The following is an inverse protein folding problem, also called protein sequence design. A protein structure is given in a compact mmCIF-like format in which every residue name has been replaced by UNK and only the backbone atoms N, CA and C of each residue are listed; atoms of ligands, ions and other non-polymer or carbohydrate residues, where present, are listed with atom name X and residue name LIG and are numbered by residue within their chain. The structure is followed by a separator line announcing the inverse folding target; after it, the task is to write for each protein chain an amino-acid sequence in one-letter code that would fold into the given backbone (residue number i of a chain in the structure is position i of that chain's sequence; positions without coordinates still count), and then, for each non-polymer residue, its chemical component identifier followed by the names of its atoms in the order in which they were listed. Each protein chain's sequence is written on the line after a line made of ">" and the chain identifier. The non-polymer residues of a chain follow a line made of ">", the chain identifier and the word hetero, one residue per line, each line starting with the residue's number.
data_IF_517487333581
#
_entry.id   IF_517487333581
#
_cell.length_a   1.000
_cell.length_b   1.000
_cell.length_c   1.000
_cell.angle_alpha   90.00
_cell.angle_beta   90.00
_cell.angle_gamma   90.00
#
_symmetry.space_group_name_H-M   'P 1'
#
loop_
_entity.id
_entity.type
_entity.pdbx_description
1 polymer ?
#
# COMPACT_ATOMS: atom_id res chain seq x y z
N UNK A 1 -81.01 -0.56 -0.86
CA UNK A 1 -82.27 -1.33 -1.68
C UNK A 1 -81.89 -2.23 -2.89
N UNK A 2 -81.73 -3.43 -2.80
CA UNK A 2 -82.70 -4.00 -4.13
C UNK A 2 -82.52 -3.52 -5.48
N UNK A 3 -81.57 -4.82 -6.10
CA UNK A 3 -81.06 -5.42 -6.43
C UNK A 3 -81.16 -6.10 -8.23
N UNK A 4 -80.71 -7.08 -8.51
CA UNK A 4 -81.30 -7.84 -9.80
C UNK A 4 -80.18 -7.26 -11.18
N UNK A 5 -79.02 -8.33 -11.46
CA UNK A 5 -78.64 -8.64 -12.27
C UNK A 5 -79.21 -9.29 -13.07
N UNK A 6 -79.09 -8.98 -14.38
CA UNK A 6 -79.24 -9.99 -15.51
C UNK A 6 -78.19 -10.73 -16.32
N UNK A 7 -78.32 -12.14 -16.37
CA UNK A 7 -77.07 -13.09 -17.16
C UNK A 7 -77.91 -12.99 -18.56
N UNK A 8 -77.22 -12.74 -19.95
CA UNK A 8 -76.96 -13.71 -20.67
C UNK A 8 -76.06 -15.11 -20.91
N UNK A 9 -76.44 -15.82 -20.70
CA UNK A 9 -75.70 -17.36 -21.18
C UNK A 9 -76.10 -17.63 -23.04
N UNK A 10 -74.72 -17.55 -23.49
CA UNK A 10 -74.90 -18.43 -25.46
C UNK A 10 -74.17 -19.25 -25.04
N UNK A 11 -74.50 -20.78 -25.32
CA UNK A 11 -74.17 -21.74 -25.25
C UNK A 11 -72.77 -21.96 -26.82
N UNK A 12 -71.99 -22.59 -25.93
CA UNK A 12 -70.80 -23.33 -26.89
C UNK A 12 -71.26 -24.55 -27.47
N UNK A 13 -71.09 -24.47 -28.75
CA UNK A 13 -71.57 -25.80 -29.50
C UNK A 13 -70.47 -27.11 -29.04
N UNK A 14 -70.71 -28.38 -29.42
CA UNK A 14 -70.29 -29.71 -29.67
C UNK A 14 -68.95 -29.32 -29.99
N UNK A 15 -68.79 -28.98 -31.77
CA UNK A 15 -67.48 -28.63 -31.88
C UNK A 15 -66.31 -28.47 -31.49
N UNK A 16 -66.13 -27.05 -30.62
CA UNK A 16 -65.02 -26.94 -29.97
C UNK A 16 -64.63 -27.66 -29.22
N UNK A 17 -65.74 -28.67 -28.27
CA UNK A 17 -64.43 -29.48 -27.45
C UNK A 17 -64.43 -31.19 -27.89
N UNK A 18 -64.76 -30.90 -29.24
CA UNK A 18 -63.81 -32.26 -30.16
C UNK A 18 -62.89 -31.92 -30.09
N UNK A 19 -62.55 -30.75 -30.78
CA UNK A 19 -61.23 -30.01 -31.30
C UNK A 19 -60.09 -30.02 -30.26
N UNK A 20 -60.73 -29.63 -29.00
CA UNK A 20 -60.05 -29.18 -28.18
C UNK A 20 -59.25 -30.88 -27.55
N UNK A 21 -60.12 -31.93 -27.97
CA UNK A 21 -59.83 -33.03 -27.17
C UNK A 21 -58.72 -33.39 -28.06
N UNK A 22 -59.08 -33.39 -29.42
CA UNK A 22 -57.90 -33.98 -29.99
C UNK A 22 -56.63 -33.62 -30.41
N UNK A 23 -56.31 -32.17 -29.91
CA UNK A 23 -54.80 -31.60 -29.94
C UNK A 23 -54.40 -31.79 -28.94
N UNK A 24 -55.15 -32.17 -27.69
CA UNK A 24 -55.09 -32.79 -26.10
C UNK A 24 -54.09 -33.91 -26.62
N UNK A 25 -54.74 -34.97 -27.49
CA UNK A 25 -54.04 -36.24 -27.48
C UNK A 25 -53.03 -35.98 -28.34
N UNK A 26 -53.21 -35.63 -29.27
CA UNK A 26 -51.37 -35.32 -30.06
C UNK A 26 -50.61 -34.90 -29.57
N UNK A 27 -50.65 -33.69 -28.34
CA UNK A 27 -49.88 -33.21 -27.22
C UNK A 27 -48.91 -34.05 -25.98
N UNK A 28 -50.05 -34.98 -26.03
CA UNK A 28 -50.03 -36.10 -25.22
C UNK A 28 -48.85 -37.02 -25.61
N UNK A 29 -49.12 -37.14 -27.22
CA UNK A 29 -48.89 -38.56 -27.92
C UNK A 29 -47.21 -38.00 -27.76
N UNK A 30 -47.09 -36.87 -28.74
CA UNK A 30 -45.61 -35.96 -28.68
C UNK A 30 -44.97 -36.30 -27.76
N UNK A 31 -45.70 -35.96 -25.98
CA UNK A 31 -44.53 -35.36 -25.06
C UNK A 31 -43.99 -37.23 -24.62
N UNK A 32 -45.23 -37.80 -25.07
CA UNK A 32 -45.03 -39.57 -24.40
C UNK A 32 -43.79 -40.11 -25.21
N UNK A 33 -43.47 -40.03 -26.57
CA UNK A 33 -43.10 -40.00 -27.36
C UNK A 33 -41.21 -39.59 -27.06
N UNK A 34 -41.73 -37.92 -27.18
CA UNK A 34 -39.95 -37.96 -26.48
C UNK A 34 -39.74 -37.75 -24.94
N UNK A 35 -40.52 -38.05 -23.96
CA UNK A 35 -40.08 -38.43 -22.86
C UNK A 35 -39.05 -40.06 -23.17
N UNK A 36 -39.65 -41.07 -24.10
CA UNK A 36 -39.19 -42.19 -24.57
C UNK A 36 -38.50 -41.97 -25.38
N UNK A 37 -37.79 -41.01 -26.11
CA UNK A 37 -36.40 -41.08 -26.47
C UNK A 37 -35.50 -40.69 -25.90
N UNK A 38 -35.85 -40.05 -24.63
CA UNK A 38 -34.87 -39.14 -23.40
C UNK A 38 -34.06 -40.40 -22.83
N UNK A 39 -34.74 -41.65 -22.18
CA UNK A 39 -34.16 -42.73 -21.44
C UNK A 39 -33.52 -43.86 -22.19
N UNK A 40 -32.36 -43.62 -22.84
CA UNK A 40 -31.38 -44.18 -23.17
C UNK A 40 -30.60 -44.34 -21.90
N UNK A 41 -29.89 -45.88 -21.38
CA UNK A 41 -28.82 -45.49 -20.51
C UNK A 41 -28.04 -44.73 -20.97
N UNK A 42 -27.36 -44.19 -20.24
CA UNK A 42 -26.11 -43.47 -20.32
C UNK A 42 -24.94 -44.52 -20.31
N UNK A 43 -24.44 -44.66 -21.67
CA UNK A 43 -23.36 -46.57 -21.79
C UNK A 43 -22.41 -45.82 -20.50
N UNK A 44 -21.61 -46.83 -20.16
CA UNK A 44 -20.53 -46.65 -19.71
C UNK A 44 -19.54 -45.93 -19.67
N UNK A 45 -19.27 -45.82 -21.05
CA UNK A 45 -18.38 -45.18 -21.95
C UNK A 45 -18.51 -43.96 -21.87
N UNK A 46 -19.80 -43.56 -21.87
CA UNK A 46 -20.18 -41.94 -21.50
C UNK A 46 -20.03 -41.39 -20.04
N UNK A 47 -20.04 -42.44 -19.59
CA UNK A 47 -19.80 -42.08 -17.72
C UNK A 47 -18.22 -42.10 -17.60
N UNK A 48 -17.89 -42.97 -18.63
CA UNK A 48 -16.15 -42.86 -17.87
C UNK A 48 -15.64 -41.76 -18.69
N UNK A 49 -16.48 -41.29 -19.69
CA UNK A 49 -15.34 -40.19 -20.69
C UNK A 49 -16.36 -39.00 -20.19
N UNK A 50 -16.81 -38.51 -19.03
CA UNK A 50 -17.28 -37.63 -18.54
C UNK A 50 -16.58 -37.70 -17.20
N UNK A 51 -16.38 -38.17 -16.38
CA UNK A 51 -15.70 -38.72 -15.04
C UNK A 51 -14.10 -38.67 -15.34
N UNK A 52 -13.59 -38.85 -16.44
CA UNK A 52 -12.30 -38.25 -17.01
C UNK A 52 -12.20 -37.04 -17.50
N UNK A 53 -13.30 -36.00 -18.09
CA UNK A 53 -13.66 -34.87 -18.36
C UNK A 53 -13.06 -33.94 -17.32
N UNK A 54 -14.05 -34.52 -15.92
CA UNK A 54 -13.98 -33.42 -14.63
C UNK A 54 -12.23 -33.82 -14.66
N UNK A 55 -12.28 -35.24 -14.26
CA UNK A 55 -10.64 -35.34 -13.49
C UNK A 55 -10.01 -34.25 -14.03
N UNK A 56 -9.66 -34.01 -15.61
CA UNK A 56 -8.84 -32.69 -16.03
C UNK A 56 -8.95 -32.07 -16.03
N UNK A 57 -10.53 -31.15 -16.33
CA UNK A 57 -10.59 -30.19 -15.65
C UNK A 57 -10.15 -29.48 -14.16
N UNK A 58 -10.48 -30.78 -13.03
CA UNK A 58 -9.81 -30.35 -11.68
C UNK A 58 -8.46 -30.56 -11.88
N UNK A 59 -7.84 -31.41 -12.68
CA UNK A 59 -6.34 -30.82 -12.61
C UNK A 59 -5.77 -29.63 -13.24
N UNK A 60 -6.32 -29.30 -14.35
CA UNK A 60 -6.35 -27.90 -15.07
C UNK A 60 -6.20 -26.89 -13.88
N UNK A 61 -7.35 -26.86 -13.14
CA UNK A 61 -7.94 -26.27 -12.15
C UNK A 61 -6.84 -25.67 -10.83
N UNK A 62 -6.14 -27.23 -10.81
CA UNK A 62 -4.97 -27.48 -9.69
C UNK A 62 -3.87 -26.66 -10.22
N UNK A 63 -3.87 -26.73 -11.58
CA UNK A 63 -2.55 -26.95 -12.10
C UNK A 63 -2.41 -24.90 -12.12
N UNK A 64 -3.44 -24.46 -12.85
CA UNK A 64 -3.36 -23.02 -12.83
C UNK A 64 -3.29 -22.31 -11.28
N UNK A 65 -4.14 -22.66 -10.52
CA UNK A 65 -3.89 -22.44 -8.71
C UNK A 65 -2.45 -22.49 -8.38
N UNK A 66 -1.85 -23.83 -8.51
CA UNK A 66 0.01 -24.08 -8.64
C UNK A 66 0.54 -23.04 -8.84
N UNK A 67 0.24 -22.41 -10.02
CA UNK A 67 0.77 -21.77 -10.74
C UNK A 67 0.33 -20.49 -10.59
N UNK A 68 -0.36 -19.90 -9.72
CA UNK A 68 -0.86 -18.68 -9.42
C UNK A 68 -0.27 -18.72 -7.85
N UNK A 69 -0.24 -19.40 -7.30
CA UNK A 69 0.48 -19.32 -6.35
C UNK A 69 1.94 -19.94 -5.98
N UNK A 70 2.84 -20.22 -7.13
CA UNK A 70 3.98 -20.24 -7.51
C UNK A 70 4.40 -18.58 -8.15
N UNK A 71 3.38 -17.95 -8.96
CA UNK A 71 3.51 -16.38 -9.36
C UNK A 71 3.29 -15.57 -8.19
N UNK A 72 2.77 -15.82 -7.33
CA UNK A 72 2.42 -15.09 -6.39
C UNK A 72 3.93 -14.56 -5.89
N UNK A 73 4.30 -12.82 -5.66
CA UNK A 73 5.71 -12.57 -5.08
C UNK A 73 6.14 -12.92 -3.66
N UNK A 74 6.61 -13.59 -3.16
CA UNK A 74 7.54 -13.25 -1.83
C UNK A 74 7.78 -11.67 -1.50
N UNK A 75 7.52 -11.64 -0.18
CA UNK A 75 7.45 -10.27 0.41
C UNK A 75 8.63 -9.70 0.26
N UNK A 76 9.00 -8.27 -1.18
CA UNK A 76 10.23 -8.09 -1.91
C UNK A 76 10.84 -6.96 -0.36
N UNK A 77 12.01 -7.40 -0.77
CA UNK A 77 13.24 -7.29 0.19
C UNK A 77 13.13 -5.54 0.57
N UNK A 78 12.68 -4.47 -0.31
CA UNK A 78 12.01 -3.28 0.44
C UNK A 78 10.75 -3.09 0.55
N UNK A 79 10.49 -4.22 0.68
CA UNK A 79 8.38 -4.13 1.40
C UNK A 79 9.33 -5.04 2.99
N UNK A 80 10.47 -4.94 3.48
CA UNK A 80 10.43 -5.79 4.67
C UNK A 80 10.34 -4.92 5.59
N UNK A 81 10.72 -3.72 5.43
CA UNK A 81 10.15 -2.38 6.99
C UNK A 81 9.24 -2.27 7.19
N UNK A 82 8.08 -2.51 5.72
CA UNK A 82 6.62 -1.92 6.18
C UNK A 82 6.43 -3.82 6.52
N UNK A 83 6.66 -4.70 6.23
CA UNK A 83 6.16 -5.60 7.10
C UNK A 83 6.85 -6.03 8.48
N UNK A 84 7.52 -5.11 8.75
CA UNK A 84 8.14 -5.22 10.36
C UNK A 84 7.19 -3.79 11.08
N UNK A 85 6.84 -3.22 10.66
CA UNK A 85 5.61 -2.18 11.11
C UNK A 85 4.46 -2.85 10.95
N UNK A 86 4.33 -3.54 10.20
CA UNK A 86 2.76 -4.24 10.34
C UNK A 86 2.76 -5.37 11.04
N UNK A 87 3.67 -5.78 11.30
CA UNK A 87 4.15 -7.43 12.35
C UNK A 87 3.76 -6.40 13.67
N UNK A 88 4.44 -5.02 14.41
CA UNK A 88 3.94 -4.17 15.40
C UNK A 88 2.81 -4.43 15.57
N UNK A 89 2.17 -3.72 14.60
CA UNK A 89 0.69 -3.40 14.60
C UNK A 89 -0.09 -4.62 14.68
N UNK A 90 0.13 -5.94 14.41
CA UNK A 90 -0.45 -7.14 14.76
C UNK A 90 -0.33 -6.83 16.21
N UNK A 91 0.89 -7.11 16.57
CA UNK A 91 0.92 -7.28 17.88
C UNK A 91 0.34 -6.79 19.22
N UNK A 92 0.23 -5.22 18.31
CA UNK A 92 -0.68 -4.34 19.61
C UNK A 92 -2.42 -4.08 19.19
N UNK A 93 -2.77 -5.72 18.28
CA UNK A 93 -3.90 -6.15 18.10
C UNK A 93 -5.10 -5.00 17.19
N UNK A 94 -3.78 -4.00 16.63
CA UNK A 94 -4.35 -3.18 15.14
C UNK A 94 -3.66 -3.53 14.18
N UNK A 95 -3.94 -4.76 13.51
CA UNK A 95 -3.86 -4.88 12.21
C UNK A 95 -4.40 -3.86 11.16
N UNK A 96 -3.60 -4.09 10.11
CA UNK A 96 -3.76 -2.96 9.30
C UNK A 96 -4.92 -3.75 7.82
N UNK A 97 -5.69 -3.27 7.51
CA UNK A 97 -6.45 -4.17 6.22
C UNK A 97 -7.49 -3.34 5.77
N UNK A 98 -7.83 -4.21 4.11
CA UNK A 98 -8.81 -3.33 3.57
C UNK A 98 -8.37 -2.27 2.72
N UNK A 99 -8.68 -1.36 2.88
CA UNK A 99 -8.09 -0.03 2.24
C UNK A 99 -6.83 0.86 2.81
N UNK A 100 -6.97 0.81 3.90
CA UNK A 100 -6.02 1.05 4.92
C UNK A 100 -4.75 0.26 4.40
N UNK A 101 -4.83 -0.89 4.37
CA UNK A 101 -3.59 -1.67 3.76
C UNK A 101 -2.82 -1.26 2.29
N UNK A 102 -3.84 -0.95 1.24
CA UNK A 102 -3.86 -1.10 -0.22
C UNK A 102 -3.67 0.74 0.38
N UNK A 103 -3.42 1.48 0.98
CA UNK A 103 -3.07 2.89 0.68
C UNK A 103 -1.66 3.23 1.79
N UNK A 104 -1.42 1.87 2.84
CA UNK A 104 0.02 1.88 3.19
C UNK A 104 0.29 1.33 2.20
N UNK A 105 0.40 0.76 1.48
CA UNK A 105 0.93 0.06 1.03
C UNK A 105 1.51 1.01 -0.13
N UNK A 106 0.89 1.46 -0.88
CA UNK A 106 1.19 2.55 -2.10
C UNK A 106 1.98 4.23 -1.07
N UNK A 107 1.52 4.35 -0.31
CA UNK A 107 2.32 5.34 0.62
C UNK A 107 3.97 5.02 0.44
N UNK A 108 4.14 3.43 0.92
CA UNK A 108 5.45 2.88 1.19
C UNK A 108 6.04 2.43 -0.25
N UNK A 109 5.57 2.48 -1.45
CA UNK A 109 6.13 2.67 -2.31
C UNK A 109 6.78 3.85 -2.81
N UNK A 110 5.96 4.55 -2.78
CA UNK A 110 6.16 6.33 -2.43
C UNK A 110 7.37 6.67 -1.84
N UNK A 111 7.47 6.43 -1.08
CA UNK A 111 8.96 6.89 0.32
C UNK A 111 9.95 5.84 -0.43
N UNK A 112 9.41 4.50 -0.99
CA UNK A 112 11.05 3.78 -1.73
C UNK A 112 11.53 4.69 -2.98
N UNK A 113 10.39 5.24 -3.78
CA UNK A 113 10.77 5.71 -5.03
C UNK A 113 11.55 7.13 -5.21
N UNK A 114 10.62 7.72 -3.77
CA UNK A 114 11.35 9.02 -3.52
C UNK A 114 13.01 8.91 -3.02
N UNK A 115 13.32 8.02 -2.08
CA UNK A 115 14.26 7.56 -1.65
C UNK A 115 15.64 7.21 -2.68
N UNK A 116 15.09 6.65 -3.59
CA UNK A 116 15.64 5.86 -4.91
C UNK A 116 15.55 7.23 -6.00
N UNK A 117 14.74 7.95 -6.03
CA UNK A 117 15.12 9.40 -6.62
C UNK A 117 16.42 10.47 -5.90
N UNK A 118 16.64 10.46 -4.44
CA UNK A 118 17.38 10.98 -3.70
C UNK A 118 18.23 10.23 -3.13
N UNK A 119 19.14 9.35 -4.06
CA UNK A 119 19.98 8.58 -3.39
C UNK A 119 21.55 9.20 -2.90
N UNK A 120 21.85 10.34 -3.42
CA UNK A 120 22.86 10.81 -2.46
C UNK A 120 22.87 11.48 -0.84
N UNK A 121 21.26 10.99 -0.89
CA UNK A 121 21.21 11.06 0.78
C UNK A 121 20.01 12.74 1.54
N UNK A 122 20.46 12.72 2.00
CA UNK A 122 19.30 13.83 2.73
C UNK A 122 19.91 14.68 3.48
N UNK A 123 20.85 14.94 3.20
CA UNK A 123 21.52 16.62 3.22
C UNK A 123 22.13 16.92 5.04
N UNK A 124 21.12 16.50 5.62
CA UNK A 124 21.55 17.06 7.22
C UNK A 124 21.12 15.89 8.30
N UNK A 125 21.28 14.44 7.46
CA UNK A 125 20.86 13.39 8.57
C UNK A 125 22.55 13.18 8.65
N UNK A 126 23.12 12.16 9.70
CA UNK A 126 24.73 12.20 9.95
C UNK A 126 25.03 11.04 9.20
N UNK A 127 24.11 10.01 9.55
CA UNK A 127 24.91 8.74 8.72
C UNK A 127 25.23 8.82 7.15
N UNK A 128 24.35 9.57 6.74
CA UNK A 128 24.65 10.19 5.39
C UNK A 128 25.66 10.78 5.12
N UNK A 129 25.78 12.17 6.18
CA UNK A 129 27.22 12.93 6.13
C UNK A 129 28.67 12.29 5.88
N UNK A 130 28.07 11.04 6.92
CA UNK A 130 29.12 10.44 6.89
C UNK A 130 29.97 9.20 6.22
N UNK A 131 29.26 8.77 5.44
CA UNK A 131 28.84 7.80 4.06
C UNK A 131 29.60 8.52 3.30
N UNK A 132 29.10 10.04 3.02
CA UNK A 132 29.48 10.46 1.91
C UNK A 132 30.09 11.66 1.63
N UNK A 133 31.04 11.95 2.96
CA UNK A 133 31.85 12.98 3.34
C UNK A 133 31.60 14.25 2.85
N UNK A 134 30.15 14.72 3.44
CA UNK A 134 29.10 15.95 3.14
C UNK A 134 29.21 16.04 1.75
N UNK A 135 28.98 15.27 1.03
CA UNK A 135 28.60 15.58 -0.42
C UNK A 135 27.39 15.71 -0.48
N UNK A 136 26.78 14.86 0.64
CA UNK A 136 25.25 14.56 0.34
C UNK A 136 24.28 16.20 0.96
N UNK A 137 25.09 16.61 1.94
CA UNK A 137 25.14 17.97 2.44
C UNK A 137 25.16 18.90 1.23
N UNK A 138 26.73 19.04 0.38
CA UNK A 138 26.85 20.25 -0.63
C UNK A 138 25.98 19.82 -1.43
N UNK A 139 25.57 18.71 -2.34
CA UNK A 139 24.82 18.58 -3.57
C UNK A 139 22.89 19.24 -3.19
N UNK A 140 22.80 18.76 -1.85
CA UNK A 140 21.09 19.16 -1.11
C UNK A 140 21.35 21.27 -1.29
N UNK A 141 22.67 21.48 -0.55
CA UNK A 141 22.67 23.22 -1.24
C UNK A 141 22.77 23.74 -2.29
N UNK A 142 23.62 22.92 -3.21
CA UNK A 142 23.53 23.45 -4.67
C UNK A 142 22.26 23.00 -5.36
N UNK A 143 21.60 22.37 -4.83
CA UNK A 143 20.00 21.98 -5.59
C UNK A 143 18.88 23.21 -5.08
N UNK A 144 19.09 23.61 -4.00
CA UNK A 144 18.73 24.55 -3.37
C UNK A 144 18.89 26.09 -3.93
N UNK A 145 20.10 26.55 -4.18
CA UNK A 145 20.77 27.06 -4.85
C UNK A 145 20.11 27.47 -6.46
N UNK A 146 20.05 26.04 -7.51
CA UNK A 146 19.78 25.91 -8.26
C UNK A 146 17.86 26.42 -8.74
N UNK A 147 17.35 25.86 -7.55
CA UNK A 147 15.55 25.74 -7.30
C UNK A 147 15.35 27.83 -7.06
N UNK A 148 16.20 28.41 -6.38
CA UNK A 148 16.30 29.58 -6.14
C UNK A 148 16.48 29.95 -7.72
N UNK A 149 17.48 30.15 -7.99
CA UNK A 149 17.70 30.30 -9.66
C UNK A 149 16.88 30.53 -10.64
N UNK A 150 16.07 28.87 -10.49
CA UNK A 150 14.87 28.86 -11.39
C UNK A 150 13.44 29.86 -11.26
N UNK A 151 13.69 30.20 -9.98
CA UNK A 151 12.50 31.03 -8.94
C UNK A 151 12.62 32.66 -9.62
N UNK A 152 13.69 32.77 -9.50
CA UNK A 152 14.09 34.14 -9.51
C UNK A 152 14.30 34.37 -11.24
N UNK A 153 15.09 33.91 -12.02
CA UNK A 153 15.51 33.81 -13.01
C UNK A 153 14.11 33.56 -14.26
N UNK A 154 13.05 32.55 -13.88
CA UNK A 154 11.98 32.11 -15.21
C UNK A 154 11.08 32.06 -14.19
N UNK A 155 10.78 32.81 -12.96
CA UNK A 155 9.69 32.76 -12.16
C UNK A 155 9.11 31.57 -11.95
N UNK A 156 9.70 30.10 -12.25
CA UNK A 156 9.37 28.73 -11.67
C UNK A 156 8.38 29.29 -9.94
N UNK A 157 7.21 27.67 -10.05
CA UNK A 157 6.46 27.47 -8.99
C UNK A 157 7.19 26.85 -8.09
N UNK A 158 7.38 27.55 -6.70
CA UNK A 158 8.93 26.64 -5.98
C UNK A 158 8.39 25.01 -5.49
N UNK A 159 7.03 24.62 -5.46
CA UNK A 159 6.56 23.81 -5.36
C UNK A 159 7.02 22.46 -6.27
N UNK A 160 7.10 23.20 -7.61
CA UNK A 160 7.36 22.56 -8.95
C UNK A 160 8.89 22.44 -9.03
N UNK A 161 9.73 23.32 -8.49
CA UNK A 161 11.19 23.70 -8.88
C UNK A 161 11.75 23.09 -8.12
N UNK A 162 11.17 22.55 -6.69
CA UNK A 162 11.99 22.47 -5.41
C UNK A 162 11.53 20.99 -5.55
N UNK A 163 10.90 20.35 -6.06
CA UNK A 163 10.85 18.97 -6.17
C UNK A 163 11.74 18.49 -7.31
N UNK A 164 11.74 19.05 -8.42
CA UNK A 164 12.70 19.08 -9.56
C UNK A 164 14.01 19.14 -9.65
N UNK A 165 14.40 20.30 -8.59
CA UNK A 165 16.01 20.50 -8.60
C UNK A 165 16.11 19.46 -7.63
N UNK A 166 15.48 18.77 -6.38
CA UNK A 166 15.90 17.84 -5.59
C UNK A 166 16.14 16.53 -6.58
N UNK A 167 15.04 16.07 -7.19
CA UNK A 167 15.66 15.21 -7.95
C UNK A 167 16.91 15.00 -8.80
N UNK A 168 17.04 16.27 -9.79
CA UNK A 168 18.24 16.65 -10.64
C UNK A 168 19.26 16.30 -10.26
N UNK A 169 19.72 16.93 -8.71
CA UNK A 169 20.91 16.92 -7.83
C UNK A 169 20.92 15.32 -6.88
N UNK A 170 19.70 14.74 -7.08
CA UNK A 170 19.92 13.48 -6.23
C UNK A 170 19.53 13.53 -4.40
N UNK A 171 19.78 15.01 -4.01
CA UNK A 171 19.46 15.13 -2.66
C UNK A 171 18.71 16.21 -2.12
N UNK A 172 18.57 16.11 -0.93
CA UNK A 172 17.63 17.11 -0.32
C UNK A 172 17.49 16.75 1.50
N UNK A 173 16.83 17.97 1.64
CA UNK A 173 16.59 17.60 3.22
C UNK A 173 14.74 16.99 3.64
N UNK A 174 14.16 17.51 4.43
CA UNK A 174 12.91 17.31 4.90
C UNK A 174 11.53 17.96 3.72
N UNK A 175 11.98 18.95 3.99
CA UNK A 175 11.59 19.99 2.22
C UNK A 175 11.07 18.99 1.26
N UNK A 176 12.67 19.08 0.72
CA UNK A 176 12.73 18.89 -0.65
C UNK A 176 12.49 16.91 -0.90
N UNK A 177 12.80 16.19 0.25
CA UNK A 177 11.62 14.46 0.12
C UNK A 177 10.69 14.51 0.31
N UNK A 178 9.58 15.50 1.15
CA UNK A 178 8.50 15.88 1.09
C UNK A 178 7.75 16.49 0.15
N UNK A 179 8.10 17.42 -0.70
CA UNK A 179 7.78 18.06 -2.24
C UNK A 179 8.05 16.38 -2.94
N UNK A 180 9.05 16.03 -3.04
CA UNK A 180 9.36 14.53 -4.30
C UNK A 180 8.50 13.20 -3.80
N UNK A 181 7.93 13.17 -2.60
CA UNK A 181 6.99 12.23 -2.18
C UNK A 181 5.44 12.66 -2.31
N UNK A 182 5.26 14.06 -2.54
CA UNK A 182 3.90 14.42 -2.34
C UNK A 182 3.90 14.57 -4.37
N UNK A 183 4.52 14.49 -4.85
CA UNK A 183 4.64 14.99 -6.79
C UNK A 183 4.54 13.26 -7.23
N UNK A 184 4.90 12.66 -6.69
CA UNK A 184 5.56 11.19 -6.75
C UNK A 184 4.24 10.61 -6.58
N UNK A 185 4.05 10.81 -5.30
CA UNK A 185 2.57 9.63 -5.53
C UNK A 185 1.39 10.56 -6.02
N UNK A 186 1.25 10.99 -7.18
CA UNK A 186 0.08 11.33 -7.93
C UNK A 186 -0.55 10.08 -8.91
N UNK A 187 0.20 9.48 -9.18
CA UNK A 187 -0.52 7.73 -9.80
C UNK A 187 -1.22 7.15 -9.32
N UNK A 188 -0.60 6.95 -7.77
CA UNK A 188 -1.07 6.27 -6.72
C UNK A 188 -2.28 6.66 -5.79
N UNK A 189 -2.28 8.08 -6.02
CA UNK A 189 -3.43 8.19 -5.51
C UNK A 189 -4.85 8.70 -5.93
N UNK A 190 -6.10 8.30 -4.80
CA UNK A 190 -7.52 7.99 -5.62
C UNK A 190 -8.44 8.73 -5.78
N UNK A 191 -9.26 8.86 -6.35
CA UNK A 191 -10.37 10.00 -6.56
C UNK A 191 -11.33 10.44 -5.22
N UNK A 192 -10.85 9.73 -3.90
CA UNK A 192 -11.51 9.41 -2.77
C UNK A 192 -9.81 10.21 -2.02
N UNK A 193 -9.19 10.36 -2.45
CA UNK A 193 -7.79 10.95 -1.41
C UNK A 193 -7.50 12.73 -1.50
N UNK A 194 -6.55 13.44 -0.85
CA UNK A 194 -6.01 14.09 -1.42
C UNK A 194 -4.53 14.25 -0.75
N UNK A 195 -2.96 14.78 -1.13
CA UNK A 195 -1.94 14.54 -0.74
C UNK A 195 -1.70 15.51 -0.63
N UNK A 196 -1.01 15.95 0.80
CA UNK A 196 -0.37 17.38 1.47
C UNK A 196 1.07 16.74 1.99
N UNK A 197 1.52 17.97 1.35
CA UNK A 197 3.13 18.22 2.27
C UNK A 197 2.60 19.65 3.76
N UNK A 198 3.20 18.72 4.37
CA UNK A 198 3.13 19.38 6.26
C UNK A 198 4.17 20.19 6.72
N UNK A 199 4.22 20.90 7.58
CA UNK A 199 4.90 20.97 8.35
C UNK A 199 4.89 21.33 9.74
N UNK A 200 6.19 21.31 10.12
CA UNK A 200 5.76 21.57 12.01
C UNK A 200 6.62 22.04 12.25
N UNK A 201 7.24 23.28 13.29
CA UNK A 201 7.90 23.98 12.99
C UNK A 201 8.40 23.94 15.12
N UNK A 202 7.54 23.54 15.48
CA UNK A 202 8.02 23.12 16.68
C UNK A 202 7.22 21.80 17.32
N UNK A 203 8.49 21.32 18.30
CA UNK A 203 9.51 21.29 18.68
C UNK A 203 10.60 21.10 17.98
N UNK A 204 10.63 21.04 16.60
CA UNK A 204 11.45 20.74 15.61
C UNK A 204 11.06 20.94 14.52
N UNK A 205 11.69 22.00 13.29
CA UNK A 205 11.77 22.08 12.05
C UNK A 205 11.16 20.82 11.18
N UNK A 206 10.32 20.64 10.91
CA UNK A 206 10.00 19.13 10.14
C UNK A 206 8.89 19.41 8.75
N UNK A 207 9.29 18.54 7.69
CA UNK A 207 8.61 18.80 6.59
C UNK A 207 8.13 17.16 5.97
N UNK A 208 7.24 16.99 5.84
CA UNK A 208 6.85 15.64 5.24
C UNK A 208 5.33 15.61 4.72
N UNK A 209 5.08 14.27 3.74
CA UNK A 209 4.10 14.37 2.79
C UNK A 209 3.01 13.66 3.45
N UNK A 210 2.08 13.35 3.33
CA UNK A 210 1.07 12.29 3.96
C UNK A 210 -0.42 12.69 2.70
N UNK A 211 -1.44 11.47 3.24
CA UNK A 211 -2.22 11.23 2.08
C UNK A 211 -3.34 10.97 2.82
N UNK A 212 -4.46 11.86 2.84
CA UNK A 212 -6.03 11.56 3.65
C UNK A 212 -6.90 12.00 2.82
N UNK A 213 -7.79 11.35 4.01
CA UNK A 213 -9.24 11.39 2.68
C UNK A 213 -9.29 12.44 2.03
N UNK A 214 -10.74 12.57 1.07
CA UNK A 214 -11.03 13.57 0.13
C UNK A 214 -10.89 14.67 0.71
N UNK A 215 -12.27 15.02 1.70
CA UNK A 215 -12.40 16.00 2.68
C UNK A 215 -11.07 16.92 3.12
N UNK A 216 -9.56 16.46 3.04
CA UNK A 216 -8.72 16.96 3.75
C UNK A 216 -8.54 16.86 5.18
N UNK A 217 -9.37 16.52 5.59
CA UNK A 217 -9.21 16.33 7.26
C UNK A 217 -8.40 15.13 8.09
N UNK A 218 -7.76 15.52 8.80
CA UNK A 218 -6.72 15.11 9.53
C UNK A 218 -7.40 13.67 10.55
N UNK A 219 -6.78 12.29 10.17
CA UNK A 219 -7.31 11.35 10.89
C UNK A 219 -6.26 10.18 11.37
N UNK A 220 -6.85 9.57 12.19
CA UNK A 220 -5.49 8.50 12.45
C UNK A 220 -4.98 7.65 11.62
N UNK A 221 -5.81 7.29 11.05
CA UNK A 221 -5.14 6.16 9.89
C UNK A 221 -5.17 6.80 8.22
N UNK A 222 -4.74 8.03 8.41
CA UNK A 222 -4.15 9.12 7.41
C UNK A 222 -2.79 8.08 7.36
N UNK A 223 -2.13 8.22 5.78
CA UNK A 223 -0.62 7.33 5.63
C UNK A 223 -0.06 8.52 5.49
N UNK A 224 1.12 8.48 6.59
CA UNK A 224 2.41 9.06 6.47
C UNK A 224 3.26 8.72 5.33
N UNK A 225 3.83 9.68 4.41
CA UNK A 225 4.90 9.00 3.34
C UNK A 225 6.17 10.13 3.23
N UNK A 226 6.89 9.89 4.61
CA UNK A 226 7.96 10.47 5.35
C UNK A 226 9.45 9.87 4.54
N UNK A 227 9.84 9.98 3.43
CA UNK A 227 11.03 9.39 2.88
C UNK A 227 12.03 10.14 3.68
N UNK A 228 12.34 10.75 4.19
CA UNK A 228 13.52 11.78 5.15
C UNK A 228 13.77 10.98 6.45
N UNK A 229 12.85 10.58 7.35
CA UNK A 229 13.08 10.15 8.30
C UNK A 229 13.13 8.59 8.02
N UNK A 230 13.89 7.56 8.42
CA UNK A 230 14.03 6.13 8.55
C UNK A 230 12.71 5.45 9.10
N UNK A 231 12.74 4.26 8.10
CA UNK A 231 11.21 3.40 8.63
C UNK A 231 10.64 3.31 6.99
N UNK A 232 9.36 2.64 7.57
CA UNK A 232 8.38 2.75 6.20
C UNK A 232 7.49 3.63 5.95
N UNK A 233 6.44 3.76 4.79
CA UNK A 233 5.22 4.14 5.62
C UNK A 233 4.38 3.99 6.49
N UNK A 234 3.87 4.95 7.26
CA UNK A 234 3.38 4.09 8.41
C UNK A 234 1.82 5.15 8.42
N UNK A 235 0.78 4.70 9.57
CA UNK A 235 -0.61 5.25 9.69
C UNK A 235 -0.10 6.13 10.80
N UNK A 236 -0.77 7.33 10.85
CA UNK A 236 -0.62 8.76 11.47
C UNK A 236 -0.16 8.20 12.80
N UNK A 237 -1.23 7.84 13.32
CA UNK A 237 -1.66 7.55 14.68
C UNK A 237 0.18 6.73 15.40
N UNK A 238 0.73 6.34 14.96
CA UNK A 238 1.98 5.98 14.70
C UNK A 238 3.18 6.53 14.84
N UNK A 239 3.06 7.27 14.08
CA UNK A 239 4.03 8.59 13.43
C UNK A 239 4.67 9.35 14.43
N UNK A 240 6.15 10.07 14.49
CA UNK A 240 6.82 10.27 15.28
C UNK A 240 6.48 11.66 15.10
N UNK A 241 6.36 12.31 14.00
CA UNK A 241 6.16 13.85 13.86
C UNK A 241 4.80 14.25 13.47
N UNK A 242 3.87 13.01 13.28
CA UNK A 242 2.69 13.60 12.23
C UNK A 242 1.19 12.88 13.41
N UNK A 243 1.89 12.13 14.51
CA UNK A 243 0.48 12.06 15.42
C UNK A 243 -0.17 12.54 16.08
N UNK A 244 0.60 13.72 16.47
CA UNK A 244 0.55 14.76 17.26
C UNK A 244 0.24 15.73 16.15
N UNK A 245 -0.93 16.64 15.61
CA UNK A 245 -1.16 17.51 14.57
C UNK A 245 -0.83 19.13 15.15
N UNK A 246 -0.72 18.99 16.22
CA UNK A 246 -1.21 20.39 17.01
C UNK A 246 0.52 20.98 16.45
N UNK A 247 0.22 22.33 16.14
CA UNK A 247 1.39 23.61 15.69
C UNK A 247 1.91 22.39 13.65
N UNK A 248 1.60 21.78 13.52
CA UNK A 248 1.27 21.21 12.22
C UNK A 248 0.83 22.24 11.22
N UNK A 249 0.88 22.35 10.25
CA UNK A 249 0.37 23.05 9.20
C UNK A 249 0.75 22.69 7.52
N UNK A 250 -0.35 22.59 7.22
CA UNK A 250 -0.53 22.24 5.62
C UNK A 250 0.47 23.24 4.76
N UNK A 251 1.61 22.68 3.93
CA UNK A 251 2.13 24.12 2.87
C UNK A 251 1.34 24.23 1.76
N UNK A 252 1.20 22.84 0.99
CA UNK A 252 0.57 22.76 -0.28
C UNK A 252 -0.66 21.70 -0.26
N UNK A 253 -1.34 21.40 -0.94
CA UNK A 253 -2.17 19.79 -1.10
C UNK A 253 -2.74 19.91 -2.71
N UNK A 254 -2.74 19.00 -2.85
CA UNK A 254 -3.23 18.36 -4.13
C UNK A 254 -4.52 17.42 -3.71
N UNK A 255 -5.67 17.45 -4.60
CA UNK A 255 -6.50 16.46 -5.08
C UNK A 255 -6.12 15.21 -6.19
N UNK A 256 -6.48 14.74 -6.59
CA UNK A 256 -6.31 13.37 -8.09
C UNK A 256 -5.79 14.50 -8.75
N UNK A 257 -7.00 15.14 -9.82
CA UNK A 257 -6.27 15.91 -11.07
C UNK A 257 -5.34 16.67 -10.79
N UNK A 258 -5.06 17.50 -9.93
CA UNK A 258 -4.17 18.48 -9.20
C UNK A 258 -2.72 17.83 -9.45
N UNK A 259 -2.59 16.82 -8.85
CA UNK A 259 -1.45 16.20 -8.44
C UNK A 259 -0.67 15.76 -9.49
N UNK A 260 -1.77 14.97 -10.28
CA UNK A 260 -1.69 14.50 -11.77
C UNK A 260 -1.04 15.89 -12.79
N UNK A 261 -1.74 17.19 -12.56
CA UNK A 261 -0.63 18.18 -13.68
C UNK A 261 0.30 18.76 -12.69
N UNK A 262 0.80 18.70 -11.07
CA UNK A 262 1.66 19.12 -10.70
C UNK A 262 2.82 17.99 -11.17
N UNK A 263 2.82 17.16 -11.62
CA UNK A 263 3.79 16.14 -11.82
C UNK A 263 3.84 16.05 -13.11
N UNK A 264 3.05 15.97 -13.66
CA UNK A 264 3.37 16.56 -15.41
C UNK A 264 4.47 17.50 -15.55
N UNK A 265 4.54 18.65 -15.00
CA UNK A 265 4.98 19.97 -14.86
C UNK A 265 6.53 19.87 -13.84
N UNK A 266 6.60 19.14 -13.15
CA UNK A 266 7.78 18.47 -12.62
C UNK A 266 8.74 17.40 -13.65
N UNK A 267 8.04 16.54 -14.31
CA UNK A 267 8.67 15.46 -15.02
C UNK A 267 8.99 16.76 -16.72
N UNK A 268 8.17 17.97 -17.02
CA UNK A 268 8.70 18.64 -17.93
C UNK A 268 9.69 19.55 -17.56
N UNK A 269 10.28 20.00 -15.99
CA UNK A 269 11.08 20.61 -15.85
C UNK A 269 12.10 20.15 -15.22
N UNK A 270 12.10 18.68 -15.04
CA UNK A 270 13.41 17.34 -14.77
C UNK A 270 13.80 17.55 -16.25
N UNK A 271 13.09 17.10 -17.53
CA UNK A 271 13.36 16.69 -18.92
C UNK A 271 14.26 18.11 -19.09
N UNK A 272 13.80 19.53 -19.18
CA UNK A 272 14.28 20.68 -19.20
C UNK A 272 16.09 20.81 -18.80
N UNK A 273 16.12 20.64 -17.49
CA UNK A 273 17.06 20.51 -16.47
C UNK A 273 18.03 19.62 -17.11
N UNK A 274 17.63 18.24 -17.86
CA UNK A 274 18.36 17.17 -17.90
C UNK A 274 19.17 17.71 -19.47
N UNK A 275 18.44 18.09 -20.54
CA UNK A 275 18.88 19.09 -21.53
C UNK A 275 19.37 19.94 -21.53
N UNK A 276 19.83 20.62 -20.22
CA UNK A 276 20.29 22.07 -20.17
C UNK A 276 21.61 21.97 -19.73
N UNK A 277 22.91 21.86 -20.40
CA UNK A 277 23.83 21.97 -20.05
C UNK A 277 24.81 22.97 -18.73
N UNK A 278 24.26 24.31 -18.95
CA UNK A 278 24.52 25.23 -18.08
C UNK A 278 23.94 24.36 -16.98
N UNK A 279 23.03 23.93 -16.45
CA UNK A 279 22.02 23.44 -15.37
C UNK A 279 23.25 22.29 -14.61
N UNK A 280 23.96 21.72 -15.37
CA UNK A 280 24.90 20.35 -14.54
C UNK A 280 26.38 21.46 -14.17
N UNK A 281 26.26 22.55 -15.44
CA UNK A 281 27.93 23.39 -14.41
C UNK A 281 27.65 24.20 -13.39
N UNK A 282 26.50 24.79 -13.01
CA UNK A 282 25.81 25.12 -12.34
C UNK A 282 25.97 24.33 -11.09
N UNK A 283 25.56 23.38 -10.83
CA UNK A 283 25.61 22.47 -9.79
C UNK A 283 26.63 22.22 -9.33
N UNK A 284 27.57 21.62 -10.65
CA UNK A 284 29.20 21.69 -10.26
C UNK A 284 29.96 22.36 -9.81
N UNK A 285 30.21 24.03 -10.47
CA UNK A 285 30.66 25.21 -10.10
C UNK A 285 30.16 25.40 -8.46
N UNK A 286 28.93 25.26 -8.30
CA UNK A 286 28.43 25.40 -6.75
C UNK A 286 28.94 23.87 -5.89
N UNK A 287 28.68 23.22 -6.22
CA UNK A 287 29.31 21.98 -5.35
C UNK A 287 30.84 22.38 -5.10
N UNK A 288 31.94 22.84 -5.95
CA UNK A 288 33.22 22.77 -6.12
C UNK A 288 33.42 24.10 -5.00
N UNK A 289 32.97 25.07 -5.29
CA UNK A 289 32.70 26.02 -3.92
C UNK A 289 32.53 25.65 -2.80
N UNK A 290 31.45 24.84 -2.33
CA UNK A 290 31.03 24.49 -0.95
C UNK A 290 32.15 23.23 -0.54
N UNK A 291 33.09 22.28 -1.78
CA UNK A 291 33.92 21.89 -1.06
C UNK A 291 35.41 22.62 -1.13
N UNK A 292 36.20 23.64 -1.46
CA UNK A 292 36.73 24.32 -1.27
C UNK A 292 36.61 24.89 0.11
N UNK A 293 35.64 25.91 0.43
CA UNK A 293 34.85 26.19 1.34
C UNK A 293 34.54 25.15 2.94
N UNK A 294 35.29 23.66 2.28
CA UNK A 294 34.63 22.91 3.26
C UNK A 294 33.13 22.84 4.18
N UNK A 295 32.26 23.34 3.36
CA UNK A 295 31.12 23.43 3.92
C UNK A 295 30.26 22.23 4.89
N UNK A 296 30.02 22.70 5.71
CA UNK A 296 29.28 21.70 6.60
C UNK A 296 27.49 22.34 6.56
N UNK A 297 26.96 21.06 7.05
CA UNK A 297 25.55 21.80 7.64
C UNK A 297 25.19 22.66 8.34
N UNK A 298 24.86 23.78 8.97
CA UNK A 298 24.16 24.65 9.92
C UNK A 298 23.47 23.86 11.13
N UNK A 299 22.76 22.60 10.66
CA UNK A 299 21.87 21.48 11.79
C UNK A 299 21.57 20.26 11.21
N UNK A 300 22.46 19.15 12.20
CA UNK A 300 22.74 18.18 11.49
C UNK A 300 21.20 16.85 12.49
N UNK A 301 20.64 15.83 11.74
CA UNK A 301 19.93 15.17 13.03
C UNK A 301 20.92 13.69 12.79
N UNK A 302 20.63 12.93 13.99
CA UNK A 302 20.40 11.84 13.90
C UNK A 302 19.37 10.80 13.01
N UNK A 303 20.09 9.41 12.99
CA UNK A 303 18.98 9.01 11.84
C UNK A 303 17.38 8.87 12.96
N UNK A 304 16.76 9.52 12.54
CA UNK A 304 15.67 9.64 12.99
C UNK A 304 14.48 8.83 12.68
N UNK A 305 13.70 8.00 13.65
CA UNK A 305 12.59 7.21 13.17
C UNK A 305 11.50 7.92 12.58
N UNK A 306 11.27 7.42 11.83
CA UNK A 306 9.38 7.82 11.34
C UNK A 306 8.27 7.39 12.70
N UNK A 307 8.77 5.84 13.33
CA UNK A 307 8.20 5.47 13.97
C UNK A 307 7.92 6.45 15.78
N UNK A 308 6.75 6.76 16.24
CA UNK A 308 6.71 7.20 17.32
C UNK A 308 7.02 6.74 18.66
N UNK A 309 8.30 6.60 19.83
CA UNK A 309 8.73 6.32 20.65
C UNK A 309 7.87 5.25 21.52
N UNK A 310 6.88 5.78 22.09
CA UNK A 310 5.34 5.36 22.90
C UNK A 310 5.20 4.17 22.09
N UNK A 311 4.63 3.70 20.65
CA UNK A 311 4.38 2.69 19.98
C UNK A 311 5.26 1.89 20.00
N UNK A 312 7.43 2.27 19.17
CA UNK A 312 7.59 1.63 19.77
C UNK A 312 8.48 0.66 20.81
N UNK A 313 8.28 1.46 22.22
CA UNK A 313 8.32 0.70 23.37
C UNK A 313 7.35 -0.34 23.74
N UNK A 314 5.46 0.39 23.39
CA UNK A 314 4.70 -0.79 24.07
C UNK A 314 4.74 -1.87 22.92
N UNK A 315 4.97 -1.52 21.40
CA UNK A 315 5.29 -3.34 21.03
C UNK A 315 6.28 -3.68 20.91
N UNK A 316 7.40 -3.50 21.18
CA UNK A 316 8.10 -3.99 21.66
C UNK A 316 7.67 -5.24 23.33
N UNK A 317 7.30 -4.55 23.67
CA UNK A 317 6.88 -4.97 24.86
C UNK A 317 5.89 -6.17 24.90
N UNK A 318 5.24 -5.75 24.10
CA UNK A 318 3.94 -6.84 23.48
C UNK A 318 4.60 -8.07 22.37
N UNK A 319 5.56 -7.48 21.76
CA UNK A 319 6.64 -9.32 20.86
C UNK A 319 7.63 -10.39 21.97
N UNK A 320 7.92 -9.15 23.23
CA UNK A 320 8.30 -10.36 24.46
C UNK A 320 7.63 -10.63 25.12
N UNK A 321 6.44 -9.86 25.46
CA UNK A 321 5.43 -10.67 26.63
C UNK A 321 5.58 -11.79 26.57
N UNK A 322 5.55 -12.81 27.57
CA UNK A 322 4.76 -14.19 27.76
C UNK A 322 3.57 -14.64 27.24
N UNK A 323 3.39 -15.60 26.63
CA UNK A 323 1.81 -15.85 26.26
C UNK A 323 1.49 -16.10 28.13
N UNK A 324 -0.07 -15.55 28.26
CA UNK A 324 -0.46 -16.27 29.94
C UNK A 324 -1.11 -17.31 29.43
N UNK A 325 -0.64 -18.20 30.43
CA UNK A 325 -1.29 -19.61 30.28
C UNK A 325 -3.18 -19.54 30.63
N UNK A 326 -3.05 -18.91 31.66
CA UNK A 326 -4.35 -18.73 32.06
C UNK A 326 -5.42 -18.60 31.10
N UNK A 327 -5.29 -17.76 30.08
CA UNK A 327 -6.04 -17.11 28.91
C UNK A 327 -6.35 -18.32 28.01
N UNK A 328 -5.47 -19.06 28.09
CA UNK A 328 -5.40 -19.91 26.79
C UNK A 328 -6.21 -21.46 27.27
N UNK A 329 -5.85 -21.97 28.58
CA UNK A 329 -5.86 -23.22 28.95
C UNK A 329 -7.39 -23.26 29.57
N UNK A 330 -8.28 -22.16 28.87
CA UNK A 330 -9.49 -22.93 29.50
C UNK A 330 -10.32 -23.71 28.81
N UNK A 331 -9.87 -25.00 27.62
CA UNK A 331 -10.03 -26.22 26.97
C UNK A 331 -8.44 -26.36 26.69
N UNK A 332 -7.92 -26.70 27.11
CA UNK A 332 -6.24 -27.69 27.01
C UNK A 332 -5.63 -27.70 28.03
N UNK A 333 -4.85 -29.45 27.93
CA UNK A 333 -4.08 -29.63 28.76
C UNK A 333 -3.04 -29.79 28.70
N UNK A 334 -1.90 -29.05 29.67
CA UNK A 334 -0.95 -28.14 30.15
C UNK A 334 0.54 -29.36 29.49
N UNK A 335 0.20 -30.85 29.08
CA UNK A 335 0.88 -31.31 28.27
C UNK A 335 1.34 -31.37 27.24
N UNK A 336 0.39 -31.01 26.41
CA UNK A 336 -0.11 -30.78 24.63
C UNK A 336 0.37 -29.65 24.07
N UNK A 337 0.96 -28.21 24.87
CA UNK A 337 1.38 -27.07 24.48
C UNK A 337 2.41 -26.60 25.31
N UNK A 338 3.97 -26.38 24.07
CA UNK A 338 5.42 -26.21 24.55
C UNK A 338 5.39 -25.57 25.34
N UNK A 339 6.81 -24.91 26.02
CA UNK A 339 6.79 -23.97 26.93
C UNK A 339 6.35 -22.87 26.31
N UNK A 340 6.43 -21.55 27.92
CA UNK A 340 6.27 -20.38 27.18
C UNK A 340 7.02 -19.23 26.27
N UNK A 341 7.92 -19.98 26.17
CA UNK A 341 8.93 -19.33 25.03
C UNK A 341 8.44 -19.57 23.45
N UNK A 342 7.92 -21.17 23.25
CA UNK A 342 7.75 -22.18 22.41
C UNK A 342 6.46 -21.10 21.68
N UNK A 343 5.40 -20.80 22.88
CA UNK A 343 4.02 -19.98 22.45
C UNK A 343 4.23 -19.02 21.82
N UNK A 344 5.14 -18.06 22.98
CA UNK A 344 5.49 -16.55 22.03
C UNK A 344 6.35 -16.65 21.31
N UNK A 345 7.26 -17.82 20.41
CA UNK A 345 7.51 -17.76 19.23
C UNK A 345 6.81 -18.15 18.08
N UNK A 346 6.11 -19.03 18.42
CA UNK A 346 4.46 -19.73 17.86
C UNK A 346 3.75 -18.22 17.80
N UNK A 347 3.59 -17.45 18.09
CA UNK A 347 2.73 -16.25 18.26
C UNK A 347 3.43 -15.01 17.10
N UNK A 348 4.52 -14.96 17.74
CA UNK A 348 5.15 -13.55 16.46
C UNK A 348 5.49 -14.33 15.46
N UNK A 349 5.39 -16.09 14.56
CA UNK A 349 5.55 -16.55 13.66
C UNK A 349 4.03 -16.39 13.07
N UNK A 350 3.37 -16.78 13.45
CA UNK A 350 1.86 -16.56 13.39
C UNK A 350 1.63 -14.86 12.90
N UNK A 351 1.84 -13.59 13.42
CA UNK A 351 1.97 -12.81 13.03
C UNK A 351 2.36 -12.27 11.81
N UNK A 352 3.93 -12.49 12.07
CA UNK A 352 5.01 -12.69 10.52
C UNK A 352 3.97 -13.55 9.31
N UNK A 353 3.52 -14.68 9.01
CA UNK A 353 2.60 -15.12 8.21
C UNK A 353 1.86 -14.52 7.96
N UNK A 354 0.95 -14.07 8.64
CA UNK A 354 0.00 -13.15 8.55
C UNK A 354 -0.14 -11.88 7.89
N UNK A 355 1.19 -11.22 8.28
CA UNK A 355 1.76 -10.18 7.37
C UNK A 355 2.28 -10.39 6.04
N UNK A 356 2.70 -11.11 5.89
CA UNK A 356 3.40 -12.29 4.49
C UNK A 356 2.65 -12.35 3.91
N UNK A 357 1.18 -13.01 3.72
CA UNK A 357 0.31 -12.92 3.35
C UNK A 357 -0.82 -11.42 2.69
N UNK A 358 -0.40 -11.11 4.04
CA UNK A 358 -0.97 -9.95 3.08
C UNK A 358 -0.25 -9.10 2.27
N UNK A 359 1.03 -9.36 2.28
CA UNK A 359 2.42 -8.51 1.18
C UNK A 359 2.18 -9.27 0.22
N UNK A 360 1.33 -10.46 -0.32
CA UNK A 360 0.69 -11.44 -1.35
C UNK A 360 1.93 -12.64 -1.26
N UNK A 361 2.54 -13.09 -0.61
CA UNK A 361 2.77 -14.48 -0.07
C UNK A 361 1.57 -15.55 -0.11
N UNK A 362 2.63 -16.89 -0.18
CA UNK A 362 1.80 -18.05 -0.54
C UNK A 362 2.32 -18.30 0.80
N UNK A 363 1.56 -19.67 1.14
CA UNK A 363 1.49 -20.26 2.83
C UNK A 363 3.21 -20.85 3.09
N UNK A 364 3.85 -21.45 1.69
CA UNK A 364 5.16 -21.85 2.03
C UNK A 364 6.17 -20.91 2.07
N UNK A 365 5.86 -19.40 1.23
CA UNK A 365 6.41 -18.86 1.49
C UNK A 365 6.77 -17.91 2.38
N UNK A 366 5.34 -17.25 3.33
CA UNK A 366 5.34 -16.58 4.42
C UNK A 366 5.78 -17.24 4.85
N UNK A 367 6.05 -18.80 5.70
CA UNK A 367 6.68 -19.41 6.41
C UNK A 367 7.84 -19.37 6.30
N UNK A 368 8.56 -19.48 4.94
CA UNK A 368 9.98 -19.28 4.97
C UNK A 368 10.73 -17.67 5.09
N UNK A 369 9.73 -16.73 4.89
CA UNK A 369 10.03 -15.28 5.26
C UNK A 369 9.91 -15.23 6.95
N UNK A 370 9.30 -15.63 7.97
CA UNK A 370 9.04 -15.45 9.00
C UNK A 370 10.44 -14.77 9.81
N UNK A 371 11.40 -15.29 9.95
CA UNK A 371 12.67 -15.10 9.90
C UNK A 371 13.06 -13.21 9.93
N UNK A 372 13.02 -13.03 8.92
CA UNK A 372 13.43 -11.97 8.18
C UNK A 372 12.39 -10.61 8.31
N UNK A 373 11.03 -11.05 8.42
CA UNK A 373 10.18 -10.17 8.86
C UNK A 373 10.29 -10.09 9.88
N UNK A 374 10.33 -10.76 10.84
CA UNK A 374 10.68 -10.80 12.39
C UNK A 374 11.79 -9.74 12.68
N UNK A 375 12.71 -10.38 12.23
CA UNK A 375 14.10 -9.35 12.51
C UNK A 375 13.90 -8.33 11.57
N UNK A 376 13.42 -7.58 10.99
CA UNK A 376 12.86 -6.07 10.41
C UNK A 376 12.21 -5.46 11.54
N UNK A 377 10.65 -6.18 11.98
CA UNK A 377 10.17 -5.77 13.01
C UNK A 377 11.29 -5.10 14.28
N UNK A 378 12.14 -5.79 14.53
CA UNK A 378 13.07 -5.71 15.89
C UNK A 378 14.52 -4.62 15.65
N UNK A 379 14.72 -4.34 14.05
CA UNK A 379 15.39 -3.75 13.66
C UNK A 379 14.91 -2.28 13.08
N UNK A 380 13.43 -2.01 13.34
CA UNK A 380 13.15 -0.24 13.17
C UNK A 380 13.53 0.41 14.05
N UNK A 381 14.49 1.44 13.11
CA UNK A 381 14.69 2.63 14.10
C UNK A 381 14.30 2.89 14.90
N UNK A 382 14.41 3.68 16.10
CA UNK A 382 13.93 4.34 17.40
C UNK A 382 14.30 5.41 17.93
N UNK A 383 13.82 6.37 17.93
CA UNK A 383 13.73 7.51 18.36
C UNK A 383 14.98 8.08 19.45
#
# INVERSE_FOLDING_TARGET
>A
MMDKKRRRSASIGNDEKQWASERREERKASFTADMLQRKRPISHQAEQEFLQGQRDARADELSEMKERATSRRKVAVHNMDLAGYMVRRAADGRSVEGNDLLNLFRGHQTVMETRQKLDRGRGNVTTDISSTRHLSTRFMKAGRALDTHLQGKYSEDWRISGASTAEFVRAGNCQEHADVSTHGHAQRLTSNQTVHTRSLKDPGDHVWSEVRGKDGKVRHNDVIVDAWAYGPAVLREDAYFAKDHTGSTTQYSYNKREVMKAAERVSSLNQALAKAPWADRFVEKRVDKLNKENYKAGGTFGPTSVLHERFMQRTDRLMKKPVDLNKVLSNTSLEQVGGIDTRRTLRNEIWSVGVARKLGSNIRQAIRQVPDIFKAAKKLPKN
#
